data_IF_057614731142
#
_entry.id   IF_057614731142
#
_cell.length_a   1.000
_cell.length_b   1.000
_cell.length_c   1.000
_cell.angle_alpha   90.00
_cell.angle_beta   90.00
_cell.angle_gamma   90.00
#
_symmetry.space_group_name_H-M   'P 1'
#
loop_
_entity.id
_entity.type
_entity.pdbx_description
1 polymer ?
#
# COMPACT_ATOMS: atom_id res chain seq x y z
N UNK A 1 -2.86 -6.55 -20.78
CA UNK A 1 -3.56 -7.19 -19.90
C UNK A 1 -4.84 -6.55 -19.09
N UNK A 2 -5.44 -7.24 -18.49
CA UNK A 2 -6.84 -6.38 -17.82
C UNK A 2 -6.62 -5.26 -16.69
N UNK A 3 -6.57 -4.29 -17.22
CA UNK A 3 -6.48 -3.14 -16.19
C UNK A 3 -7.23 -3.54 -15.04
N UNK A 4 -7.11 -3.44 -14.13
CA UNK A 4 -8.11 -4.08 -12.82
C UNK A 4 -8.89 -2.90 -11.73
N UNK A 5 -7.90 -1.22 -12.32
CA UNK A 5 -7.83 -0.08 -11.31
C UNK A 5 -9.69 0.19 -11.84
N UNK A 6 -10.43 0.83 -10.94
CA UNK A 6 -11.63 1.53 -11.28
C UNK A 6 -11.10 2.86 -12.22
N UNK A 7 -11.95 3.23 -12.96
CA UNK A 7 -11.82 4.01 -13.60
C UNK A 7 -12.32 5.62 -12.87
N UNK A 8 -12.46 5.55 -11.99
CA UNK A 8 -12.36 7.23 -10.81
C UNK A 8 -11.26 6.98 -10.73
N UNK A 9 -10.56 5.84 -10.04
CA UNK A 9 -8.64 5.72 -9.36
C UNK A 9 -8.21 6.38 -10.80
N UNK A 10 -8.57 5.57 -11.74
CA UNK A 10 -7.35 5.72 -12.82
C UNK A 10 -7.61 7.52 -13.26
N UNK A 11 -8.92 8.07 -13.55
CA UNK A 11 -9.38 9.74 -13.92
C UNK A 11 -7.97 10.62 -12.84
N UNK A 12 -8.69 10.14 -11.41
CA UNK A 12 -7.59 10.67 -10.48
C UNK A 12 -6.39 10.91 -10.52
N UNK A 13 -5.47 9.51 -10.76
CA UNK A 13 -4.60 9.42 -11.35
C UNK A 13 -4.06 10.64 -12.35
N UNK A 14 -4.69 10.53 -13.35
CA UNK A 14 -4.12 11.13 -14.71
C UNK A 14 -4.47 12.90 -14.31
N UNK A 15 -5.31 13.12 -13.51
CA UNK A 15 -5.70 14.08 -12.94
C UNK A 15 -4.77 14.79 -11.86
N UNK A 16 -3.72 13.94 -11.72
CA UNK A 16 -2.92 14.33 -10.33
C UNK A 16 -3.81 14.62 -9.20
N UNK A 17 -5.00 14.24 -8.78
CA UNK A 17 -5.85 14.96 -7.52
C UNK A 17 -6.45 13.39 -6.93
N UNK A 18 -5.18 12.33 -7.25
CA UNK A 18 -5.21 10.84 -6.31
C UNK A 18 -4.58 11.08 -5.14
N UNK A 19 -5.16 11.11 -4.00
CA UNK A 19 -4.72 11.13 -2.87
C UNK A 19 -4.67 9.89 -1.96
N UNK A 20 -3.55 9.24 -1.24
CA UNK A 20 -3.58 8.38 -0.54
C UNK A 20 -2.76 8.75 1.32
N UNK A 21 -3.92 7.81 2.04
CA UNK A 21 -3.72 8.55 3.37
C UNK A 21 -3.41 6.71 4.03
N UNK A 22 -2.20 7.64 4.60
CA UNK A 22 -1.70 6.06 5.33
C UNK A 22 -1.96 5.98 6.89
N UNK A 23 -2.23 5.05 7.66
CA UNK A 23 -2.48 4.82 8.79
C UNK A 23 -1.90 4.37 9.28
N UNK A 24 -0.76 3.83 9.24
CA UNK A 24 0.58 3.10 9.67
C UNK A 24 0.31 1.55 9.70
N UNK A 25 1.56 0.46 8.74
CA UNK A 25 1.17 -0.38 8.61
C UNK A 25 1.44 -1.10 9.95
N UNK A 26 2.00 -0.72 11.34
CA UNK A 26 1.90 -1.46 12.44
C UNK A 26 0.77 -0.52 13.44
N UNK A 27 -0.26 0.20 13.28
CA UNK A 27 -1.25 0.26 13.51
C UNK A 27 -2.18 -0.39 13.29
N UNK A 28 -2.49 -1.19 14.93
CA UNK A 28 -4.13 -1.89 14.83
C UNK A 28 -5.06 -1.34 15.64
N UNK A 29 -5.13 0.01 16.25
CA UNK A 29 -6.31 0.84 17.03
C UNK A 29 -7.69 0.85 15.91
N UNK A 30 -8.44 0.30 16.27
CA UNK A 30 -9.46 0.10 15.61
C UNK A 30 -10.10 2.08 15.60
N UNK A 31 -9.86 2.83 17.04
CA UNK A 31 -10.86 3.64 16.98
C UNK A 31 -9.82 4.91 16.37
N UNK A 32 -8.54 4.32 16.19
CA UNK A 32 -7.50 5.70 15.33
C UNK A 32 -7.25 5.74 14.20
N UNK A 33 -7.68 4.43 13.05
CA UNK A 33 -7.83 3.89 12.26
C UNK A 33 -9.13 4.43 11.48
N UNK A 34 -10.62 4.20 12.61
CA UNK A 34 -11.71 4.87 12.18
C UNK A 34 -11.53 6.43 12.10
N UNK A 35 -10.91 7.31 13.01
CA UNK A 35 -10.82 8.60 13.02
C UNK A 35 -10.28 8.84 11.41
N UNK A 36 -9.17 8.12 11.20
CA UNK A 36 -8.02 9.05 10.23
C UNK A 36 -9.24 8.24 9.12
N UNK A 37 -9.96 6.91 9.04
CA UNK A 37 -10.58 6.83 7.46
C UNK A 37 -12.09 7.81 7.67
N UNK A 38 -12.59 8.27 8.98
CA UNK A 38 -14.17 9.30 8.45
C UNK A 38 -13.00 10.82 8.46
N UNK A 39 -12.22 10.97 8.69
CA UNK A 39 -11.58 12.29 8.29
C UNK A 39 -10.76 12.26 6.54
N UNK A 40 -10.32 11.20 6.09
CA UNK A 40 -9.91 10.77 4.58
C UNK A 40 -11.21 11.19 3.93
N UNK A 41 -12.41 10.30 4.07
CA UNK A 41 -13.81 10.44 4.00
C UNK A 41 -13.95 12.35 3.58
N UNK A 42 -14.27 12.77 4.66
CA UNK A 42 -14.34 13.86 5.06
C UNK A 42 -13.47 15.03 3.94
N UNK A 43 -12.35 14.79 4.14
CA UNK A 43 -11.47 15.46 3.24
C UNK A 43 -11.36 15.12 1.59
N UNK A 44 -11.90 14.00 1.44
CA UNK A 44 -12.24 13.36 -0.55
C UNK A 44 -10.57 12.91 -0.53
N UNK A 45 -10.08 12.44 0.43
CA UNK A 45 -8.85 11.10 -0.17
C UNK A 45 -9.74 10.25 -1.04
N UNK A 46 -8.32 9.95 -2.14
CA UNK A 46 -8.66 8.49 -2.85
C UNK A 46 -8.87 7.52 -1.92
N UNK A 47 -7.93 7.45 -1.42
CA UNK A 47 -8.21 5.68 -0.40
C UNK A 47 -7.53 5.98 0.89
N UNK A 48 -7.18 5.08 1.91
CA UNK A 48 -6.91 4.98 3.22
C UNK A 48 -6.26 3.49 2.72
N UNK A 49 -4.88 3.67 3.48
CA UNK A 49 -3.47 2.58 3.32
C UNK A 49 -4.05 2.01 4.85
N UNK A 50 -4.28 0.81 5.43
CA UNK A 50 -4.60 0.39 6.65
C UNK A 50 -3.48 -1.17 6.89
N UNK A 51 -2.92 -1.62 7.96
CA UNK A 51 -2.46 -2.42 7.97
C UNK A 51 -3.31 -3.86 7.88
N UNK A 52 -3.04 -4.85 7.27
CA UNK A 52 -3.89 -6.10 7.44
C UNK A 52 -4.12 -7.09 8.44
N UNK A 53 -5.42 -6.47 8.82
CA UNK A 53 -6.30 -7.10 9.78
C UNK A 53 -7.80 -7.58 9.09
N UNK A 54 -8.22 -8.92 9.42
CA UNK A 54 -9.76 -9.13 8.86
C UNK A 54 -11.06 -8.52 9.70
N UNK A 55 -10.17 -8.11 10.95
CA UNK A 55 -11.45 -7.58 11.89
C UNK A 55 -11.56 -6.42 11.81
N UNK A 56 -10.51 -5.36 11.46
CA UNK A 56 -10.10 -4.20 11.51
C UNK A 56 -10.92 -3.82 10.18
N UNK A 57 -10.82 -4.47 9.09
CA UNK A 57 -11.61 -4.09 7.47
C UNK A 57 -12.69 -4.09 8.01
N UNK A 58 -13.42 -4.98 8.50
CA UNK A 58 -14.78 -5.32 8.75
C UNK A 58 -15.53 -4.49 9.64
N UNK A 59 -14.95 -3.97 10.68
CA UNK A 59 -15.32 -2.67 11.20
C UNK A 59 -15.70 -1.65 10.21
N UNK A 60 -14.63 -1.39 9.71
CA UNK A 60 -14.32 0.14 8.56
C UNK A 60 -15.23 -0.09 8.18
N UNK A 61 -15.66 -1.27 7.10
CA UNK A 61 -16.73 -1.69 6.05
C UNK A 61 -18.08 -1.58 6.61
N UNK A 62 -18.33 -1.92 8.01
CA UNK A 62 -19.70 -1.87 8.53
C UNK A 62 -19.78 -0.34 8.98
N UNK A 63 -19.08 0.86 8.67
CA UNK A 63 -19.17 1.89 9.38
C UNK A 63 -19.14 3.18 8.12
N UNK A 64 -18.19 2.76 7.15
CA UNK A 64 -18.40 3.09 5.21
C UNK A 64 -18.16 2.08 4.69
N UNK A 65 -18.24 3.09 3.31
CA UNK A 65 -18.00 2.16 1.69
C UNK A 65 -16.52 2.53 1.83
N UNK A 66 -16.04 3.40 2.51
CA UNK A 66 -14.31 4.27 1.89
C UNK A 66 -13.57 3.41 1.73
N UNK A 67 -12.86 3.76 0.57
CA UNK A 67 -11.97 2.91 -0.31
C UNK A 67 -10.83 2.64 0.29
N UNK A 68 -9.64 1.34 0.31
CA UNK A 68 -9.13 0.56 1.44
C UNK A 68 -8.08 0.04 0.38
N UNK A 69 -6.76 0.30 0.89
CA UNK A 69 -5.34 -0.44 0.41
C UNK A 69 -5.21 -1.01 1.71
N UNK A 70 -4.67 -2.76 1.49
CA UNK A 70 -4.43 -3.55 2.44
C UNK A 70 -3.71 -3.62 2.14
N UNK A 71 -2.26 -4.00 3.19
CA UNK A 71 -0.99 -3.58 2.99
C UNK A 71 -0.37 -4.91 3.98
N UNK A 72 0.86 -5.84 3.04
CA UNK A 72 1.32 -6.89 4.00
C UNK A 72 2.31 -6.88 3.53
N UNK A 73 3.02 -7.62 3.68
CA UNK A 73 4.76 -8.56 3.17
C UNK A 73 4.14 -9.90 3.02
N UNK A 74 2.96 -10.69 3.52
CA UNK A 74 2.58 -11.82 3.67
C UNK A 74 1.58 -12.25 2.69
N UNK A 75 1.48 -12.69 1.57
CA UNK A 75 0.63 -13.28 0.22
C UNK A 75 -0.85 -13.78 0.71
N UNK A 76 -0.41 -14.89 1.75
CA UNK A 76 -1.85 -15.38 2.97
C UNK A 76 -2.52 -14.54 3.79
N UNK A 77 -2.02 -13.15 4.27
CA UNK A 77 -2.53 -12.33 4.93
C UNK A 77 -3.73 -11.46 4.17
N UNK A 78 -3.03 -11.27 2.73
CA UNK A 78 -3.36 -10.50 2.13
C UNK A 78 -5.19 -11.13 1.32
N UNK A 79 -4.49 -12.49 0.96
CA UNK A 79 -6.06 -13.18 0.56
C UNK A 79 -6.69 -13.41 1.58
N UNK A 80 -6.90 -13.88 2.84
CA UNK A 80 -7.73 -13.50 4.27
C UNK A 80 -8.15 -12.32 4.21
N UNK A 81 -8.00 -11.11 3.22
CA UNK A 81 -8.60 -9.56 3.81
C UNK A 81 -9.31 -9.45 2.52
N UNK A 82 -8.95 -10.36 1.32
CA UNK A 82 -9.89 -10.33 0.10
C UNK A 82 -11.61 -10.64 0.34
N UNK A 83 -11.71 -11.36 1.03
CA UNK A 83 -13.13 -11.90 1.37
C UNK A 83 -14.00 -10.90 1.89
N UNK A 84 -13.14 -9.69 2.49
CA UNK A 84 -13.84 -8.42 2.98
C UNK A 84 -14.00 -7.25 2.33
N UNK A 85 -13.97 -7.01 1.47
CA UNK A 85 -14.20 -5.77 -0.22
C UNK A 85 -13.28 -4.84 0.02
N UNK A 86 -11.28 -5.35 -0.07
CA UNK A 86 -10.46 -4.99 -0.17
C UNK A 86 -10.34 -4.28 -1.81
N UNK A 87 -10.31 -3.09 -1.86
CA UNK A 87 -9.90 -2.48 -3.19
C UNK A 87 -8.66 -2.72 -3.77
N UNK A 88 -7.59 -2.08 -3.14
CA UNK A 88 -6.37 -2.71 -3.85
C UNK A 88 -5.40 -3.32 -2.61
N UNK A 89 -4.48 -3.92 -2.95
CA UNK A 89 -3.91 -5.41 -1.56
C UNK A 89 -1.93 -4.41 -2.30
N UNK A 90 -1.83 -4.14 -0.83
CA UNK A 90 -0.55 -3.94 -1.48
C UNK A 90 0.82 -4.64 -1.09
N UNK A 91 1.27 -4.94 -1.40
CA UNK A 91 3.40 -5.16 -0.91
C UNK A 91 4.62 -4.17 -0.75
N UNK A 92 3.95 -4.22 0.48
CA UNK A 92 5.28 -3.63 1.21
C UNK A 92 5.14 -2.82 2.12
N UNK A 93 5.74 -1.40 1.68
CA UNK A 93 5.73 -0.44 3.13
C UNK A 93 7.12 -1.12 3.97
N UNK A 94 8.23 -1.09 3.30
CA UNK A 94 8.99 -1.95 3.82
C UNK A 94 10.02 -1.57 5.00
N UNK A 95 10.04 0.36 4.78
CA UNK A 95 10.50 0.59 6.43
C UNK A 95 10.17 0.66 7.68
N UNK A 96 8.86 -0.09 7.88
CA UNK A 96 9.00 -0.61 9.38
C UNK A 96 9.66 -1.70 9.37
N UNK A 97 10.50 -2.05 8.61
CA UNK A 97 11.52 -3.28 8.82
C UNK A 97 12.67 -3.24 9.04
N UNK A 98 13.06 -2.32 8.39
CA UNK A 98 14.58 -1.35 8.48
C UNK A 98 15.08 -1.20 9.75
N UNK A 99 14.60 -0.83 11.06
CA UNK A 99 14.72 -0.78 12.57
C UNK A 99 15.09 -2.12 12.61
N UNK A 100 13.95 -2.97 12.19
CA UNK A 100 14.89 -4.57 12.75
C UNK A 100 15.76 -4.98 12.11
N UNK A 101 16.91 -4.60 11.12
CA UNK A 101 17.73 -4.55 10.03
C UNK A 101 16.73 -6.02 8.93
N UNK A 102 16.29 -5.35 9.06
CA UNK A 102 14.86 -6.66 7.95
C UNK A 102 15.17 -5.83 6.58
N UNK A 103 15.99 -6.86 5.76
CA UNK A 103 15.60 -5.87 4.06
C UNK A 103 15.16 -7.23 3.45
N UNK A 104 14.78 -7.01 2.33
CA UNK A 104 14.16 -7.54 0.92
C UNK A 104 14.78 -6.90 -0.15
N UNK A 105 15.27 -8.47 -1.26
CA UNK A 105 16.18 -8.44 -2.08
C UNK A 105 14.97 -7.98 -3.44
N UNK A 106 15.47 -7.49 -4.64
CA UNK A 106 14.46 -7.67 -5.82
C UNK A 106 13.90 -9.08 -5.85
N UNK A 107 14.48 -10.01 -5.89
CA UNK A 107 14.19 -11.31 -6.16
C UNK A 107 12.94 -11.66 -5.14
N UNK A 108 13.21 -11.20 -3.69
CA UNK A 108 12.47 -11.68 -2.24
C UNK A 108 10.80 -10.29 -2.76
N UNK A 109 10.72 -9.98 -3.33
CA UNK A 109 9.79 -8.94 -3.48
C UNK A 109 8.93 -9.14 -4.79
N UNK A 110 10.03 -9.79 -5.86
CA UNK A 110 9.36 -10.42 -7.09
C UNK A 110 8.92 -11.50 -6.97
N UNK A 111 9.17 -12.37 -6.10
CA UNK A 111 8.27 -13.53 -5.60
C UNK A 111 7.54 -13.40 -5.16
N UNK A 112 7.41 -12.58 -3.75
CA UNK A 112 5.88 -12.41 -3.20
C UNK A 112 4.98 -11.67 -4.25
N UNK A 113 5.33 -10.56 -5.23
CA UNK A 113 4.28 -10.56 -6.42
C UNK A 113 3.42 -11.78 -6.90
N UNK A 114 4.50 -12.57 -7.53
CA UNK A 114 4.56 -13.50 -8.36
C UNK A 114 3.26 -14.17 -7.43
N UNK A 115 3.79 -14.67 -6.42
CA UNK A 115 3.05 -15.70 -5.15
C UNK A 115 1.43 -14.66 -4.82
N UNK A 116 1.79 -13.40 -4.84
CA UNK A 116 0.25 -12.87 -4.01
C UNK A 116 -0.66 -12.78 -5.67
N UNK A 117 -0.05 -12.75 -7.16
CA UNK A 117 -1.15 -12.39 -8.17
C UNK A 117 -1.41 -13.99 -8.45
N UNK A 118 -0.98 -15.37 -8.16
CA UNK A 118 -1.62 -16.41 -8.19
C UNK A 118 -2.47 -17.09 -7.30
N UNK A 119 -2.41 -16.29 -6.09
CA UNK A 119 -3.60 -16.37 -5.14
C UNK A 119 -4.86 -15.62 -5.63
N UNK A 120 -3.97 -14.36 -5.39
CA UNK A 120 -5.28 -13.16 -5.83
C UNK A 120 -5.30 -12.96 -7.80
N UNK A 121 -5.30 -13.42 -8.74
CA UNK A 121 -5.54 -12.95 -10.06
C UNK A 121 -6.34 -11.57 -10.44
N UNK A 122 -7.80 -11.21 -9.77
CA UNK A 122 -9.10 -10.79 -10.35
C UNK A 122 -8.84 -9.17 -9.26
N UNK A 123 -7.75 -9.27 -8.36
CA UNK A 123 -7.70 -7.72 -7.37
C UNK A 123 -6.86 -7.15 -7.94
N UNK A 124 -6.58 -5.76 -8.01
CA UNK A 124 -5.51 -4.40 -8.46
C UNK A 124 -4.41 -4.89 -6.90
N UNK A 125 -3.37 -5.29 -7.64
CA UNK A 125 -2.28 -5.32 -6.94
C UNK A 125 -1.00 -3.88 -6.64
N UNK A 126 -1.21 -3.43 -5.78
CA UNK A 126 0.02 -2.57 -5.90
C UNK A 126 1.70 -3.05 -5.16
N UNK A 127 2.65 -2.59 -6.11
CA UNK A 127 4.10 -3.44 -5.49
C UNK A 127 4.90 -2.08 -4.83
N UNK A 128 5.51 -2.13 -3.71
CA UNK A 128 6.38 -0.61 -2.92
C UNK A 128 7.95 -1.22 -3.48
N UNK A 129 8.37 0.07 -4.33
CA UNK A 129 10.05 -0.20 -4.40
C UNK A 129 10.53 0.01 -3.29
N UNK A 130 11.61 -0.95 -2.51
CA UNK A 130 12.18 0.13 -1.38
C UNK A 130 13.42 0.71 -2.24
N UNK A 131 13.04 1.47 -1.08
CA UNK A 131 14.91 3.28 -1.48
C UNK A 131 15.78 2.33 -1.24
N UNK A 132 16.11 1.27 -0.72
CA UNK A 132 17.44 0.62 -0.37
C UNK A 132 17.86 -0.03 -0.87
N UNK A 133 17.57 -0.30 -2.43
CA UNK A 133 17.82 -0.96 -3.36
C UNK A 133 18.83 -0.19 -4.15
N UNK A 134 19.42 -0.39 -5.00
CA UNK A 134 20.43 0.59 -5.86
C UNK A 134 19.66 1.08 -7.00
N UNK A 135 19.20 1.78 -7.45
CA UNK A 135 18.54 2.74 -8.73
C UNK A 135 18.51 1.70 -9.74
N UNK A 136 19.55 1.18 -10.38
CA UNK A 136 19.38 -0.07 -11.17
C UNK A 136 18.79 -1.19 -11.17
N UNK A 137 18.47 -1.68 -9.84
CA UNK A 137 17.23 -2.70 -9.53
C UNK A 137 16.43 -2.32 -9.19
N UNK A 138 15.88 -0.80 -8.26
CA UNK A 138 14.53 -0.38 -8.33
C UNK A 138 13.70 -0.38 -9.40
N UNK A 139 14.64 0.10 -10.47
CA UNK A 139 14.39 0.01 -12.16
C UNK A 139 14.09 -1.19 -12.97
N UNK A 140 14.58 -2.11 -12.67
CA UNK A 140 14.72 -3.41 -13.19
C UNK A 140 13.43 -4.34 -12.26
N UNK A 141 13.30 -4.16 -10.74
CA UNK A 141 12.37 -4.63 -10.28
C UNK A 141 11.04 -4.05 -10.68
N UNK A 142 10.69 -2.61 -11.34
CA UNK A 142 9.65 -2.00 -11.50
C UNK A 142 8.98 -2.58 -12.84
N UNK A 143 10.23 -3.01 -13.55
CA UNK A 143 9.74 -3.68 -14.90
C UNK A 143 9.06 -5.02 -14.62
N UNK A 144 10.12 -5.71 -14.15
CA UNK A 144 9.55 -6.83 -13.82
C UNK A 144 8.53 -7.22 -13.01
N UNK A 145 7.79 -6.57 -12.09
CA UNK A 145 6.69 -6.64 -11.63
C UNK A 145 5.45 -5.99 -12.78
N UNK A 146 5.72 -5.49 -13.31
CA UNK A 146 4.82 -4.67 -14.15
C UNK A 146 4.53 -5.79 -15.43
N UNK A 147 5.74 -6.81 -16.00
CA UNK A 147 5.50 -8.04 -16.54
C UNK A 147 4.61 -8.83 -16.05
N UNK A 148 4.67 -9.27 -14.93
CA UNK A 148 3.76 -10.17 -14.15
C UNK A 148 2.08 -9.65 -13.88
N UNK A 149 1.41 -7.98 -13.98
CA UNK A 149 0.62 -7.78 -14.06
C UNK A 149 0.24 -7.13 -13.12
N UNK A 150 1.18 -6.58 -12.17
CA UNK A 150 0.69 -5.85 -11.13
C UNK A 150 0.23 -4.49 -11.67
N UNK A 151 -0.30 -3.69 -11.15
CA UNK A 151 -1.41 -2.98 -11.46
C UNK A 151 -0.92 -1.22 -10.91
N UNK A 152 -0.35 -1.29 -9.64
CA UNK A 152 0.31 -0.18 -9.57
C UNK A 152 2.03 -0.60 -8.81
N UNK A 153 2.78 0.42 -8.67
CA UNK A 153 4.03 0.66 -8.30
C UNK A 153 4.20 1.98 -7.81
N UNK A 154 4.65 1.87 -6.32
CA UNK A 154 4.68 2.58 -5.02
C UNK A 154 6.44 2.89 -5.21
N UNK A 155 7.24 4.11 -4.76
CA UNK A 155 8.24 4.00 -4.56
C UNK A 155 8.47 4.75 -3.23
N UNK A 156 9.32 3.58 -2.30
CA UNK A 156 9.71 4.43 -1.17
C UNK A 156 10.76 5.90 -1.48
N UNK A 157 10.36 6.73 -0.40
CA UNK A 157 11.35 7.79 -0.43
C UNK A 157 11.85 7.90 0.87
N UNK A 158 13.54 7.80 0.91
CA UNK A 158 14.71 7.97 2.63
C UNK A 158 14.10 9.30 2.96
N UNK A 159 12.99 8.69 3.65
CA UNK A 159 12.96 9.66 4.97
C UNK A 159 13.85 10.33 5.35
N UNK A 160 14.72 11.66 5.42
CA UNK A 160 15.65 12.04 5.97
C UNK A 160 15.42 12.85 7.18
N UNK A 161 14.22 12.10 7.99
CA UNK A 161 13.75 12.94 9.17
C UNK A 161 14.63 12.48 10.51
N UNK A 162 15.79 11.88 9.89
CA UNK A 162 16.41 11.81 11.44
C UNK A 162 17.36 13.23 11.44
N UNK A 163 17.50 14.04 10.73
CA UNK A 163 18.28 15.49 11.10
C UNK A 163 17.58 16.61 11.30
N UNK A 164 16.25 16.29 11.65
CA UNK A 164 15.72 17.55 12.25
C UNK A 164 14.73 17.48 13.54
N UNK A 165 14.87 17.85 14.70
CA UNK A 165 14.71 18.03 16.10
C UNK A 165 13.88 17.66 15.88
N UNK A 166 13.11 16.22 17.38
CA UNK A 166 12.14 16.58 18.10
C UNK A 166 10.51 17.18 17.32
N UNK A 167 9.68 16.06 17.83
CA UNK A 167 8.01 15.96 17.60
C UNK A 167 7.42 15.94 16.88
N UNK A 168 6.31 14.64 16.37
CA UNK A 168 4.93 14.71 16.66
C UNK A 168 4.73 13.18 15.61
N UNK A 169 3.94 11.76 15.66
CA UNK A 169 3.86 10.93 15.08
C UNK A 169 2.88 11.86 14.00
N UNK A 170 3.52 12.28 12.82
CA UNK A 170 3.28 12.71 11.64
C UNK A 170 2.63 11.70 10.87
N UNK A 171 1.40 11.88 10.05
CA UNK A 171 0.86 11.15 9.09
C UNK A 171 1.97 11.31 7.82
N UNK A 172 2.18 10.05 7.44
CA UNK A 172 2.68 9.58 6.23
C UNK A 172 1.79 9.91 4.77
N UNK A 173 2.28 10.73 3.66
CA UNK A 173 1.88 11.42 2.46
C UNK A 173 2.96 10.32 1.61
N UNK A 174 1.97 9.36 0.96
CA UNK A 174 3.07 8.48 -0.20
C UNK A 174 2.55 9.28 -1.15
N UNK A 175 3.92 9.16 -1.99
CA UNK A 175 3.77 9.47 -3.36
C UNK A 175 4.40 8.15 -3.85
N UNK A 176 3.09 7.88 -4.85
CA UNK A 176 3.21 7.01 -6.13
C UNK A 176 3.52 7.85 -7.17
N UNK A 177 4.61 6.79 -8.56
CA UNK A 177 4.67 6.84 -9.44
C UNK A 177 4.17 6.49 -10.18
N UNK A 178 3.19 6.74 -10.92
CA UNK A 178 2.10 6.52 -12.07
C UNK A 178 2.62 5.99 -13.33
#
# INVERSE_FOLDING_TARGET
>A
MKNLLTIELQYKIFQQKAVKIITGLNNFSIDFILKIVKAAEIGQASYVDIATNPKIISIIKSVTNFPLYVSSIEPLELSNCVMKSTNILEIGNFDVFYNKKIFFSSEQILNLAKQTKKIIPNIPICVTIPHILLLSQQICLAGLVETIGVSLIQTESYSTKNNIHHRSSGIGIGSAVY
#
